data_IF_020310026115
#
_entry.id   IF_020310026115
#
_cell.length_a   1.000
_cell.length_b   1.000
_cell.length_c   1.000
_cell.angle_alpha   90.00
_cell.angle_beta   90.00
_cell.angle_gamma   90.00
#
_symmetry.space_group_name_H-M   'P 1'
#
loop_
_entity.id
_entity.type
_entity.pdbx_description
1 polymer ?
#
# COMPACT_ATOMS: atom_id res chain seq x y z
N UNK A 1 4.21 0.32 -20.29
CA UNK A 1 3.30 -0.44 -19.72
C UNK A 1 3.09 -1.38 -18.43
N UNK A 2 2.80 -0.11 -17.41
CA UNK A 2 3.16 -0.44 -16.51
C UNK A 2 2.17 -1.81 -15.64
N UNK A 3 2.01 -2.48 -14.73
CA UNK A 3 1.78 -3.67 -14.79
C UNK A 3 0.81 -3.94 -13.72
N UNK A 4 -0.67 -3.34 -14.02
CA UNK A 4 -1.19 -4.08 -13.03
C UNK A 4 -1.05 -5.40 -12.03
N UNK A 5 -1.27 -5.83 -11.24
CA UNK A 5 -0.60 -7.50 -11.04
C UNK A 5 -1.65 -7.89 -12.10
N UNK A 6 -0.44 -8.63 -12.88
CA UNK A 6 -0.91 -9.50 -14.06
C UNK A 6 -1.49 -10.79 -13.51
N UNK A 7 -1.11 -11.22 -12.68
CA UNK A 7 -1.21 -12.44 -11.85
C UNK A 7 -1.85 -12.60 -10.38
N UNK A 8 -2.49 -12.85 -9.99
CA UNK A 8 -2.50 -13.31 -8.65
C UNK A 8 -1.31 -13.50 -7.93
N UNK A 9 -0.76 -12.36 -6.68
CA UNK A 9 0.00 -13.01 -5.90
C UNK A 9 -0.63 -13.41 -4.66
N UNK A 10 0.25 -14.20 -4.49
CA UNK A 10 -0.14 -14.97 -2.48
C UNK A 10 1.70 -14.83 -2.14
N UNK A 11 1.64 -14.24 -0.75
CA UNK A 11 2.30 -14.21 -0.09
C UNK A 11 2.52 -14.70 1.61
N UNK A 12 3.42 -15.16 2.13
CA UNK A 12 2.77 -15.89 3.28
C UNK A 12 3.78 -15.70 4.72
N UNK A 13 3.74 -14.34 5.53
CA UNK A 13 4.58 -13.80 6.23
C UNK A 13 3.97 -13.71 7.90
N UNK A 14 4.41 -14.15 8.74
CA UNK A 14 4.42 -14.00 10.35
C UNK A 14 3.03 -15.09 10.80
N UNK A 15 3.37 -16.22 9.88
CA UNK A 15 1.66 -17.00 9.63
C UNK A 15 0.28 -16.62 8.81
N UNK A 16 0.06 -15.58 8.70
CA UNK A 16 -0.76 -14.50 7.83
C UNK A 16 -0.37 -15.06 6.36
N UNK A 17 -1.52 -15.63 5.58
CA UNK A 17 -2.00 -15.71 3.93
C UNK A 17 -1.97 -14.07 3.44
N UNK A 18 -1.20 -13.92 2.75
CA UNK A 18 -1.70 -12.18 2.03
C UNK A 18 -2.03 -12.72 0.55
N UNK A 19 -3.22 -11.90 -0.24
CA UNK A 19 -3.56 -12.18 -1.53
C UNK A 19 -3.94 -10.85 -2.25
N UNK A 20 -2.86 -10.85 -3.44
CA UNK A 20 -2.88 -9.39 -4.13
C UNK A 20 -3.69 -9.96 -5.40
N UNK A 21 -4.71 -10.05 -5.74
CA UNK A 21 -5.66 -10.19 -6.51
C UNK A 21 -5.41 -9.61 -7.93
N UNK A 22 -5.58 -9.93 -9.09
CA UNK A 22 -5.20 -9.80 -10.58
C UNK A 22 -6.00 -8.64 -10.77
N UNK A 23 -5.48 -7.58 -11.23
CA UNK A 23 -6.08 -6.17 -11.85
C UNK A 23 -6.33 -5.08 -10.46
N UNK A 24 -5.39 -5.28 -9.04
CA UNK A 24 -5.29 -4.62 -7.97
C UNK A 24 -4.16 -3.72 -8.67
N UNK A 25 -4.57 -2.63 -8.50
CA UNK A 25 -3.64 -0.97 -8.48
C UNK A 25 -2.52 -0.85 -7.79
N UNK A 26 -1.06 -0.89 -8.27
CA UNK A 26 -0.37 -0.29 -7.64
C UNK A 26 -0.49 0.94 -6.25
N UNK A 27 -1.49 1.81 -6.81
CA UNK A 27 -1.58 3.05 -5.82
C UNK A 27 -2.80 2.50 -4.80
N UNK A 28 -3.71 1.53 -4.62
CA UNK A 28 -4.52 0.79 -4.14
C UNK A 28 -3.23 0.02 -3.00
N UNK A 29 -2.81 -0.78 -3.41
CA UNK A 29 -1.40 -1.49 -2.69
C UNK A 29 -1.03 -0.75 -1.31
N UNK A 30 -0.37 0.55 -1.85
CA UNK A 30 0.18 1.74 -0.89
C UNK A 30 -0.31 2.10 -0.45
N UNK A 31 -1.46 2.68 -0.48
CA UNK A 31 -2.92 3.30 0.15
C UNK A 31 -3.00 2.21 1.36
N UNK A 32 -3.37 1.06 1.14
CA UNK A 32 -3.69 0.02 2.18
C UNK A 32 -2.41 -0.71 2.96
N UNK A 33 -1.45 -0.26 2.53
CA UNK A 33 -0.05 -0.92 3.30
C UNK A 33 -0.21 0.03 3.97
N UNK A 34 -0.55 2.00 3.66
CA UNK A 34 -0.49 3.04 4.77
C UNK A 34 -1.04 2.55 5.46
N UNK A 35 -2.38 2.27 5.41
CA UNK A 35 -3.07 2.37 6.18
C UNK A 35 -2.81 1.60 7.47
N UNK A 36 -2.50 0.08 7.43
CA UNK A 36 -2.23 -0.77 8.07
C UNK A 36 -0.74 -0.40 9.17
N UNK A 37 0.40 0.41 8.49
CA UNK A 37 0.99 1.11 9.19
C UNK A 37 0.81 2.04 10.27
N UNK A 38 -0.80 3.03 9.79
CA UNK A 38 -0.89 3.56 10.91
C UNK A 38 -2.38 3.41 11.95
N UNK A 39 -2.64 1.83 11.72
CA UNK A 39 -3.01 1.46 12.75
C UNK A 39 -1.79 0.70 13.83
N UNK A 40 -1.15 0.69 12.97
CA UNK A 40 0.40 -0.52 13.75
C UNK A 40 0.80 1.03 14.52
N UNK A 41 1.04 2.27 14.29
CA UNK A 41 1.83 3.15 14.93
C UNK A 41 0.71 3.61 16.06
N UNK A 42 -0.70 3.05 15.95
CA UNK A 42 -1.73 4.09 17.33
C UNK A 42 -1.24 2.66 18.31
N UNK A 43 -1.61 1.61 17.70
CA UNK A 43 -1.68 0.69 18.85
C UNK A 43 -0.14 0.71 19.32
N UNK A 44 1.15 1.16 18.88
CA UNK A 44 2.92 1.35 19.26
C UNK A 44 2.49 2.43 20.38
N UNK A 45 1.82 3.22 20.08
CA UNK A 45 1.36 4.57 20.58
C UNK A 45 1.05 4.80 21.98
N UNK A 46 -0.30 3.76 22.17
CA UNK A 46 -0.93 3.21 23.25
C UNK A 46 0.36 2.29 24.06
N UNK A 47 0.31 1.28 23.35
CA UNK A 47 1.58 0.56 24.52
C UNK A 47 2.55 1.31 25.28
N UNK A 48 2.98 2.27 24.67
CA UNK A 48 4.16 2.89 25.17
C UNK A 48 3.44 3.64 26.26
N UNK A 49 2.48 4.30 26.29
CA UNK A 49 1.54 5.29 27.44
C UNK A 49 1.31 4.56 28.14
N UNK A 50 1.18 3.14 27.74
CA UNK A 50 -0.11 2.25 28.94
C UNK A 50 1.93 1.77 29.98
N UNK A 51 2.80 1.91 29.41
CA UNK A 51 3.83 1.65 30.45
C UNK A 51 4.44 0.03 30.01
N UNK A 52 4.05 -0.04 28.98
CA UNK A 52 4.78 -1.53 28.76
C UNK A 52 5.61 -2.13 28.59
N UNK A 53 6.53 -3.22 29.15
CA UNK A 53 7.48 -3.49 29.44
C UNK A 53 8.52 -3.75 27.77
N UNK A 54 9.66 -3.42 27.82
CA UNK A 54 10.37 -2.91 26.41
C UNK A 54 9.87 -1.75 25.69
N UNK A 55 9.56 -0.77 26.64
CA UNK A 55 9.46 0.55 25.83
C UNK A 55 10.06 1.22 25.11
N UNK A 56 11.50 0.48 24.92
CA UNK A 56 12.38 1.24 24.11
C UNK A 56 12.50 0.40 23.28
N UNK A 57 12.23 -0.61 23.06
CA UNK A 57 11.94 -1.38 21.83
C UNK A 57 10.61 -1.19 21.09
N UNK A 58 9.40 -0.95 21.50
CA UNK A 58 8.09 -0.60 21.20
C UNK A 58 8.54 0.71 20.65
N UNK A 59 9.28 2.04 21.05
CA UNK A 59 9.53 3.08 20.43
C UNK A 59 10.44 2.78 19.25
N UNK A 60 11.46 2.14 19.45
CA UNK A 60 12.32 1.42 18.20
C UNK A 60 11.47 1.30 16.68
N UNK A 61 10.58 0.11 17.15
CA UNK A 61 9.42 -0.44 16.09
C UNK A 61 8.69 0.93 15.69
N UNK A 62 7.89 1.61 16.68
CA UNK A 62 7.26 3.23 16.33
C UNK A 62 7.81 3.84 15.30
N UNK A 63 9.60 4.27 15.85
CA UNK A 63 10.24 4.98 14.40
C UNK A 63 10.14 4.43 13.17
N UNK A 64 10.62 3.09 13.25
CA UNK A 64 10.83 2.26 11.67
C UNK A 64 9.37 2.38 11.05
N UNK A 65 8.20 2.18 12.15
CA UNK A 65 6.81 2.17 11.30
C UNK A 65 6.69 3.83 10.56
N UNK A 66 6.98 4.71 11.36
CA UNK A 66 6.78 6.00 10.32
C UNK A 66 8.05 6.64 9.58
N UNK A 67 9.09 5.94 9.59
CA UNK A 67 9.71 5.84 7.85
C UNK A 67 9.25 5.14 7.00
N UNK A 68 8.39 4.14 7.18
CA UNK A 68 7.89 2.86 6.29
C UNK A 68 6.57 3.74 6.08
N UNK A 69 6.22 4.24 6.54
CA UNK A 69 4.88 5.32 6.18
C UNK A 69 5.18 6.49 5.16
N UNK A 70 6.38 7.64 5.74
CA UNK A 70 6.86 8.31 5.09
C UNK A 70 7.47 7.63 3.55
N UNK A 71 7.85 6.57 3.15
CA UNK A 71 8.56 5.89 2.32
C UNK A 71 6.84 6.04 1.11
N UNK A 72 6.02 5.17 1.61
CA UNK A 72 4.77 5.11 1.34
C UNK A 72 4.17 6.52 0.51
N UNK A 73 4.35 7.52 1.16
CA UNK A 73 3.41 8.63 0.68
C UNK A 73 4.32 9.27 -0.09
N UNK A 74 5.84 9.12 -0.18
CA UNK A 74 6.38 9.87 -0.77
C UNK A 74 6.34 8.81 -2.12
N UNK A 75 5.88 7.33 -2.52
CA UNK A 75 5.94 7.18 -3.62
C UNK A 75 4.48 6.92 -4.42
N UNK A 76 3.50 7.40 -3.42
CA UNK A 76 1.99 7.59 -3.65
C UNK A 76 1.89 8.28 -4.99
N UNK A 77 2.11 9.72 -5.02
CA UNK A 77 2.00 10.33 -5.85
C UNK A 77 2.22 9.76 -7.41
N UNK A 78 3.99 10.07 -7.29
CA UNK A 78 4.60 9.39 -8.64
C UNK A 78 4.12 8.29 -9.02
N UNK A 79 3.40 6.74 -7.66
CA UNK A 79 2.46 5.98 -8.74
C UNK A 79 1.47 6.74 -9.67
N UNK A 80 0.76 7.03 -8.47
CA UNK A 80 -0.25 7.13 -9.17
C UNK A 80 -0.43 7.74 -10.58
N UNK A 81 0.05 8.94 -10.28
CA UNK A 81 0.48 9.73 -11.60
C UNK A 81 1.00 8.46 -12.93
N UNK A 82 2.08 7.66 -12.60
CA UNK A 82 2.08 6.81 -13.55
C UNK A 82 0.58 5.65 -14.17
N UNK A 83 0.46 5.77 -13.25
CA UNK A 83 -1.06 4.61 -13.51
C UNK A 83 -2.32 5.45 -14.49
N UNK A 84 -2.29 6.67 -14.13
CA UNK A 84 -3.17 7.49 -14.80
C UNK A 84 -2.55 8.22 -16.33
N UNK A 85 -1.41 7.98 -16.60
CA UNK A 85 -1.08 8.11 -17.82
C UNK A 85 -0.76 6.81 -18.54
N UNK A 86 -0.65 5.62 -18.18
CA UNK A 86 -0.57 4.26 -18.75
C UNK A 86 -1.66 4.15 -19.68
N UNK A 87 -1.44 3.81 -21.09
CA UNK A 87 -2.47 3.66 -22.21
C UNK A 87 -3.25 2.81 -22.06
N UNK A 88 -4.67 3.05 -21.50
CA UNK A 88 -5.89 2.42 -21.52
C UNK A 88 -5.54 1.30 -22.99
N UNK A 89 -5.72 0.34 -23.08
CA UNK A 89 -6.56 -0.50 -23.56
C UNK A 89 -7.27 -0.30 -24.90
N UNK A 90 -7.81 -0.20 -26.21
CA UNK A 90 -9.03 0.22 -26.55
C UNK A 90 -9.99 -1.17 -26.15
N UNK A 91 -9.36 -2.10 -25.61
CA UNK A 91 -10.35 -3.32 -25.14
C UNK A 91 -10.97 -3.62 -23.66
N UNK A 92 -10.65 -2.31 -22.86
CA UNK A 92 -11.02 -2.36 -21.90
C UNK A 92 -12.34 -2.13 -21.75
N UNK A 93 -13.78 -2.51 -21.40
CA UNK A 93 -15.12 -2.45 -21.28
C UNK A 93 -15.09 -0.89 -20.14
N UNK A 94 -14.41 -0.65 -19.13
CA UNK A 94 -14.83 0.12 -18.33
C UNK A 94 -14.34 1.54 -18.32
N UNK A 95 -15.21 2.70 -18.65
CA UNK A 95 -15.24 3.89 -18.64
C UNK A 95 -14.79 4.16 -20.13
N UNK A 96 -15.87 4.89 -20.90
CA UNK A 96 -16.24 6.14 -22.00
C UNK A 96 -15.38 6.91 -22.22
N UNK A 97 -14.40 6.73 -23.43
CA UNK A 97 -14.05 7.51 -23.67
C UNK A 97 -14.51 7.63 -25.37
N UNK A 98 -15.33 8.34 -26.09
CA UNK A 98 -15.33 8.17 -27.40
C UNK A 98 -14.69 8.79 -27.84
N UNK A 99 -14.08 7.55 -29.02
CA UNK A 99 -13.23 7.40 -29.98
C UNK A 99 -13.72 8.35 -31.26
N UNK A 100 -13.89 9.31 -30.87
CA UNK A 100 -13.92 10.17 -32.69
C UNK A 100 -13.16 9.69 -33.65
N UNK A 101 -14.32 9.86 -34.86
CA UNK A 101 -12.90 9.19 -35.97
C UNK A 101 -11.79 9.64 -37.07
#
# INVERSE_FOLDING_TARGET
MTRLSTQEAHFFSSGVKYRVNAGTSCNTAITAAGAMLSSVNCLLGNLIGDGADGSSELYAIRVLTVQCEALLEAIEIPVRDMEGHAPQKPTSPDRGAEASQ
#
